data_IF_024589986887
#
_entry.id   IF_024589986887
#
_cell.length_a   1.000
_cell.length_b   1.000
_cell.length_c   1.000
_cell.angle_alpha   90.00
_cell.angle_beta   90.00
_cell.angle_gamma   90.00
#
_symmetry.space_group_name_H-M   'P 1'
#
loop_
_entity.id
_entity.type
_entity.pdbx_description
1 polymer ?
#
# COMPACT_ATOMS: atom_id res chain seq x y z
N UNK A 1 -9.78 33.69 21.28
CA UNK A 1 -10.87 32.90 20.53
C UNK A 1 -12.16 33.64 20.93
N UNK A 2 -12.43 34.79 21.50
CA UNK A 2 -13.63 35.63 21.43
C UNK A 2 -14.36 36.11 20.63
N UNK A 3 -13.27 36.18 19.32
CA UNK A 3 -14.63 36.70 17.76
C UNK A 3 -14.59 35.28 16.71
N UNK A 4 -14.82 34.49 17.23
CA UNK A 4 -14.88 33.17 16.76
C UNK A 4 -15.94 32.96 17.12
N UNK A 5 -17.62 32.70 16.57
CA UNK A 5 -18.52 32.84 16.81
C UNK A 5 -18.92 31.52 16.81
N UNK A 6 -18.66 30.75 15.63
CA UNK A 6 -19.26 29.63 15.44
C UNK A 6 -18.79 28.27 16.77
N UNK A 7 -20.05 27.45 16.90
CA UNK A 7 -19.72 26.45 18.39
C UNK A 7 -18.04 25.59 17.88
N UNK A 8 -18.41 25.16 17.27
CA UNK A 8 -17.39 23.59 16.78
C UNK A 8 -16.68 24.54 16.31
N UNK A 9 -15.77 25.43 15.39
CA UNK A 9 -14.95 26.01 15.29
C UNK A 9 -14.22 26.55 16.36
N UNK A 10 -14.90 27.39 17.32
CA UNK A 10 -14.31 27.98 18.76
C UNK A 10 -13.93 26.44 19.41
N UNK A 11 -14.75 25.46 19.47
CA UNK A 11 -14.32 24.11 20.48
C UNK A 11 -12.82 23.67 19.70
N UNK A 12 -12.97 23.76 18.38
CA UNK A 12 -12.07 22.58 17.79
C UNK A 12 -10.63 23.67 17.76
N UNK A 13 -10.74 25.10 17.43
CA UNK A 13 -9.32 25.62 17.91
C UNK A 13 -8.65 26.08 18.81
N UNK A 14 -9.91 26.08 20.12
CA UNK A 14 -9.91 25.89 21.59
C UNK A 14 -8.67 24.13 22.28
N UNK A 15 -9.24 22.95 21.24
CA UNK A 15 -8.22 21.78 21.59
C UNK A 15 -6.99 21.99 20.89
N UNK A 16 -6.87 22.41 19.77
CA UNK A 16 -5.76 22.71 19.15
C UNK A 16 -4.87 23.76 19.51
N UNK A 17 -5.14 24.49 20.00
CA UNK A 17 -4.16 25.69 21.15
C UNK A 17 -3.80 24.89 22.09
N UNK A 18 -4.90 24.04 22.91
CA UNK A 18 -4.05 23.67 23.83
C UNK A 18 -3.25 22.07 23.90
N UNK A 19 -3.19 21.68 22.27
CA UNK A 19 -2.15 20.07 22.11
C UNK A 19 -0.97 21.36 21.32
N UNK A 20 -0.81 22.28 21.27
CA UNK A 20 0.39 22.91 20.87
C UNK A 20 0.66 23.74 21.92
N UNK A 21 0.09 23.42 23.14
CA UNK A 21 1.06 23.94 24.44
C UNK A 21 1.86 22.60 24.61
N UNK A 22 1.00 21.97 24.72
CA UNK A 22 1.32 20.59 25.12
C UNK A 22 2.73 19.49 24.09
N UNK A 23 2.71 20.04 22.99
CA UNK A 23 3.62 19.71 22.37
C UNK A 23 4.95 19.57 22.80
N UNK A 24 5.20 20.34 23.47
CA UNK A 24 6.61 21.12 23.89
C UNK A 24 7.07 19.67 25.01
N UNK A 25 6.00 19.28 25.63
CA UNK A 25 6.38 18.45 26.66
C UNK A 25 6.24 16.79 26.43
N UNK A 26 5.39 16.16 25.07
CA UNK A 26 5.09 15.13 25.10
C UNK A 26 5.63 14.74 23.54
N UNK A 27 5.40 13.25 23.31
CA UNK A 27 5.98 12.65 22.41
C UNK A 27 4.64 12.78 21.14
N UNK A 28 5.37 12.52 19.82
CA UNK A 28 4.08 12.71 18.64
C UNK A 28 3.17 11.97 18.85
N UNK A 29 3.36 10.28 19.00
CA UNK A 29 2.36 9.34 19.28
C UNK A 29 1.99 9.74 20.40
N UNK A 30 1.80 10.10 21.61
CA UNK A 30 0.93 10.95 22.76
C UNK A 30 0.09 12.13 22.28
N UNK A 31 0.83 13.08 21.74
CA UNK A 31 0.25 13.80 21.21
C UNK A 31 -1.30 13.68 20.06
N UNK A 32 -0.78 13.31 18.99
CA UNK A 32 -1.85 12.72 18.04
C UNK A 32 -3.12 11.51 18.53
N UNK A 33 -2.10 10.66 19.68
CA UNK A 33 -3.66 10.20 20.13
C UNK A 33 -4.80 10.56 21.05
N UNK A 34 -3.90 12.09 21.76
CA UNK A 34 -4.98 12.88 22.41
C UNK A 34 -5.55 13.71 21.48
N UNK A 35 -5.28 14.00 20.33
CA UNK A 35 -5.98 14.86 19.38
C UNK A 35 -7.20 14.14 18.56
N UNK A 36 -6.41 12.68 18.34
CA UNK A 36 -7.91 11.56 18.11
C UNK A 36 -9.17 11.19 18.74
N UNK A 37 -8.73 11.55 19.93
CA UNK A 37 -9.75 11.07 21.35
C UNK A 37 -10.43 12.65 21.40
N UNK A 38 -9.89 13.75 21.11
CA UNK A 38 -10.47 15.03 21.51
C UNK A 38 -11.36 15.74 20.55
N UNK A 39 -10.93 15.64 19.70
CA UNK A 39 -11.73 15.80 18.22
C UNK A 39 -12.41 14.43 17.86
N UNK A 40 -13.04 13.41 18.69
CA UNK A 40 -13.67 12.57 18.25
C UNK A 40 -13.24 11.75 17.06
N UNK A 41 -12.30 11.45 16.62
CA UNK A 41 -11.79 11.09 14.96
C UNK A 41 -12.43 9.72 14.81
N UNK A 42 -12.16 8.90 16.14
CA UNK A 42 -12.97 6.89 16.08
C UNK A 42 -14.79 7.40 15.59
N UNK A 43 -15.41 8.21 16.44
CA UNK A 43 -16.82 8.20 16.81
C UNK A 43 -17.21 8.77 15.37
N UNK A 44 -16.65 9.75 14.57
CA UNK A 44 -16.84 10.12 13.66
C UNK A 44 -16.49 9.88 12.15
N UNK A 45 -15.46 8.56 12.09
CA UNK A 45 -15.36 7.55 11.41
C UNK A 45 -16.66 6.18 11.76
N UNK A 46 -16.75 6.26 12.44
CA UNK A 46 -17.60 5.09 12.82
C UNK A 46 -19.15 5.46 12.26
N UNK A 47 -19.37 6.69 12.60
CA UNK A 47 -20.50 7.47 11.71
C UNK A 47 -20.75 7.44 10.48
N UNK A 48 -19.42 7.40 10.00
CA UNK A 48 -19.42 7.92 8.41
C UNK A 48 -19.20 6.63 7.43
N UNK A 49 -18.75 5.82 7.90
CA UNK A 49 -18.10 4.51 7.21
C UNK A 49 -18.79 3.38 7.16
N UNK A 50 -19.19 3.08 8.00
CA UNK A 50 -20.18 1.92 8.33
C UNK A 50 -19.66 0.34 8.45
N UNK A 51 -19.46 -0.03 7.71
CA UNK A 51 -19.08 -1.59 7.49
C UNK A 51 -17.70 -1.32 7.38
N UNK A 52 -16.91 -0.36 6.72
CA UNK A 52 -15.44 0.65 6.47
C UNK A 52 -15.18 1.42 7.46
N UNK A 53 -15.96 1.16 8.65
CA UNK A 53 -15.67 1.74 9.95
C UNK A 53 -14.22 0.83 10.72
N UNK A 54 -14.15 -0.26 10.71
CA UNK A 54 -13.37 -1.24 11.63
C UNK A 54 -11.50 -0.63 10.50
N UNK A 55 -11.96 -0.78 9.27
CA UNK A 55 -10.67 -0.29 8.37
C UNK A 55 -10.01 0.99 8.76
N UNK A 56 -11.10 1.91 8.59
CA UNK A 56 -10.28 3.58 8.57
C UNK A 56 -10.31 3.64 10.32
N UNK A 57 -10.54 2.77 11.33
CA UNK A 57 -10.14 3.23 12.72
C UNK A 57 -9.09 2.13 12.49
N UNK A 58 -8.76 1.19 11.94
CA UNK A 58 -7.08 0.38 11.56
C UNK A 58 -6.81 1.46 11.36
N UNK A 59 -6.31 2.07 10.65
CA UNK A 59 -5.76 2.80 9.63
C UNK A 59 -5.13 4.19 10.73
N UNK A 60 -6.01 4.91 11.34
CA UNK A 60 -5.98 5.98 12.56
C UNK A 60 -4.95 5.22 13.74
N UNK A 61 -4.98 4.29 14.08
CA UNK A 61 -4.35 3.15 14.75
C UNK A 61 -2.64 3.11 14.32
N UNK A 62 -2.59 2.62 13.14
CA UNK A 62 -1.68 2.31 12.30
C UNK A 62 -0.56 3.79 12.04
N UNK A 63 -0.97 5.02 12.04
CA UNK A 63 -0.62 6.13 11.73
C UNK A 63 -0.16 6.39 13.19
N UNK A 64 -0.64 6.59 14.15
CA UNK A 64 -0.47 6.52 15.54
C UNK A 64 0.45 5.58 15.54
N UNK A 65 0.79 4.48 15.46
CA UNK A 65 2.25 3.46 15.80
C UNK A 65 3.66 4.38 15.17
N UNK A 66 2.88 4.32 13.80
CA UNK A 66 4.01 4.87 12.69
C UNK A 66 4.71 6.19 13.30
N UNK A 67 3.88 6.68 14.50
CA UNK A 67 4.15 7.95 15.07
C UNK A 67 5.61 7.66 16.01
N UNK A 68 5.22 6.67 17.22
CA UNK A 68 6.40 6.32 17.79
C UNK A 68 7.78 6.66 18.26
N UNK A 69 8.63 5.97 16.84
CA UNK A 69 9.63 6.14 16.83
C UNK A 69 10.33 7.86 16.94
N UNK A 70 9.34 8.55 16.89
CA UNK A 70 9.47 9.97 16.92
C UNK A 70 9.72 10.49 17.72
N UNK A 71 9.73 9.92 19.62
CA UNK A 71 9.82 10.32 20.57
C UNK A 71 10.84 11.51 20.37
N UNK A 72 12.09 10.84 20.33
CA UNK A 72 13.31 11.67 20.47
C UNK A 72 13.28 12.74 19.11
N UNK A 73 13.11 12.40 18.03
CA UNK A 73 13.20 13.33 16.90
C UNK A 73 12.06 14.64 17.17
N UNK A 74 10.62 14.27 17.96
CA UNK A 74 9.51 15.22 17.86
C UNK A 74 8.80 15.17 16.38
N UNK A 75 7.69 16.43 16.37
CA UNK A 75 6.55 16.34 15.63
C UNK A 75 6.85 16.29 14.45
N UNK A 76 7.75 17.94 14.63
CA UNK A 76 8.21 18.58 13.57
C UNK A 76 8.75 17.29 12.05
N UNK A 77 9.89 16.96 12.36
CA UNK A 77 10.43 15.80 12.02
C UNK A 77 9.38 14.66 11.41
N UNK A 78 8.56 14.00 12.26
CA UNK A 78 7.32 13.15 11.57
C UNK A 78 6.69 13.51 10.63
N UNK A 79 6.00 14.77 10.81
CA UNK A 79 5.44 15.23 9.59
C UNK A 79 6.37 16.11 8.00
N UNK A 80 7.50 15.46 8.60
CA UNK A 80 7.88 16.14 7.33
C UNK A 80 8.20 14.84 6.13
N UNK A 81 8.28 13.68 7.19
CA UNK A 81 8.78 12.35 6.57
C UNK A 81 7.62 11.97 6.22
N UNK A 82 6.38 12.19 6.76
CA UNK A 82 4.89 11.67 6.41
C UNK A 82 4.49 12.39 4.95
N UNK A 83 5.18 13.64 4.93
CA UNK A 83 4.84 14.62 4.03
C UNK A 83 5.39 13.87 2.10
N UNK A 84 6.99 13.62 2.66
CA UNK A 84 8.09 12.83 1.61
C UNK A 84 7.50 12.00 1.37
N UNK A 85 6.95 11.21 2.31
CA UNK A 85 6.42 9.73 1.97
C UNK A 85 5.04 10.13 1.15
N UNK A 86 4.24 10.66 1.35
CA UNK A 86 2.90 11.13 0.55
C UNK A 86 3.74 11.78 -0.75
N UNK A 87 4.38 12.84 -1.05
CA UNK A 87 4.25 13.59 -2.09
C UNK A 87 5.23 12.24 -3.17
N UNK A 88 5.56 11.79 -2.48
CA UNK A 88 6.74 10.35 -3.17
C UNK A 88 6.09 9.04 -3.60
N UNK A 89 4.58 9.25 -2.82
CA UNK A 89 3.65 8.19 -3.34
C UNK A 89 3.99 7.18 -2.45
N UNK A 90 4.54 6.67 -1.42
CA UNK A 90 5.63 6.14 -1.06
C UNK A 90 4.53 4.75 -0.75
N UNK A 91 4.28 3.32 -0.68
CA UNK A 91 3.09 3.11 -0.45
C UNK A 91 3.01 2.31 1.00
N UNK A 92 2.06 2.39 1.89
CA UNK A 92 1.76 2.56 3.08
C UNK A 92 0.59 1.35 3.19
N UNK A 93 0.99 0.30 3.86
CA UNK A 93 0.08 -0.56 4.53
C UNK A 93 -0.98 0.10 5.20
N UNK A 94 -1.87 -0.55 4.78
CA UNK A 94 -3.47 -0.28 4.83
C UNK A 94 -3.32 -0.80 6.77
N UNK A 95 -4.15 -0.69 7.64
CA UNK A 95 -4.78 -0.91 9.01
C UNK A 95 -5.05 -2.32 8.84
N UNK A 96 -4.93 -3.26 9.29
CA UNK A 96 -5.34 -5.02 9.08
C UNK A 96 -6.54 -5.06 9.98
N UNK A 97 -7.75 -5.05 9.82
CA UNK A 97 -9.01 -5.65 10.52
C UNK A 97 -9.29 -6.84 10.38
N UNK A 98 -8.70 -7.60 10.90
CA UNK A 98 -8.95 -8.95 11.03
C UNK A 98 -10.34 -9.56 10.62
N UNK A 99 -10.48 -9.77 9.14
CA UNK A 99 -11.94 -10.77 8.86
C UNK A 99 -11.95 -11.65 9.90
N UNK A 100 -12.83 -12.07 10.83
CA UNK A 100 -12.82 -13.08 11.29
C UNK A 100 -13.96 -13.85 10.33
N UNK A 101 -12.77 -14.82 9.42
CA UNK A 101 -13.93 -15.98 9.07
C UNK A 101 -14.72 -15.58 7.74
N UNK A 102 -15.32 -14.48 7.56
CA UNK A 102 -16.02 -14.24 6.72
C UNK A 102 -16.12 -13.20 5.44
N UNK A 103 -14.81 -13.41 5.04
CA UNK A 103 -14.26 -12.90 3.69
C UNK A 103 -13.88 -13.41 2.65
N UNK A 104 -13.59 -12.59 1.45
CA UNK A 104 -12.93 -12.78 0.43
C UNK A 104 -11.19 -12.70 0.45
N UNK A 105 -10.61 -13.21 0.66
CA UNK A 105 -8.88 -12.55 0.78
C UNK A 105 -8.53 -12.43 -0.46
N UNK A 106 -8.55 -11.05 -0.79
CA UNK A 106 -7.47 -10.67 -1.91
C UNK A 106 -6.35 -10.93 -1.58
N UNK A 107 -4.84 -11.33 -2.37
CA UNK A 107 -3.37 -10.97 -2.47
C UNK A 107 -2.94 -11.44 -3.53
N UNK A 108 -1.36 -11.11 -3.35
CA UNK A 108 -0.71 -11.27 -4.44
C UNK A 108 -0.20 -12.65 -4.70
N UNK A 109 -0.28 -13.21 -5.71
CA UNK A 109 0.56 -14.73 -5.89
C UNK A 109 1.72 -14.67 -5.38
N UNK A 110 2.68 -14.22 -5.13
CA UNK A 110 4.00 -14.05 -4.64
C UNK A 110 3.46 -14.48 -3.42
N UNK A 111 2.52 -13.65 -2.18
CA UNK A 111 2.13 -13.86 -1.27
C UNK A 111 1.46 -14.86 -0.91
N UNK A 112 1.15 -15.30 -1.82
CA UNK A 112 0.21 -16.90 -1.69
C UNK A 112 1.17 -17.82 -1.74
N UNK A 113 2.69 -18.11 -1.62
CA UNK A 113 3.48 -19.29 -1.84
C UNK A 113 3.68 -19.87 -0.38
N UNK A 114 3.50 -21.12 -0.54
CA UNK A 114 3.53 -21.81 0.80
C UNK A 114 1.88 -21.67 1.69
N UNK A 115 1.14 -20.80 0.95
CA UNK A 115 -0.41 -20.95 2.10
C UNK A 115 -1.21 -21.70 0.90
N UNK A 116 -2.73 -22.29 1.14
CA UNK A 116 -3.47 -23.37 0.58
C UNK A 116 -4.62 -22.47 1.00
N UNK A 117 -5.89 -22.48 0.41
CA UNK A 117 -7.62 -22.22 0.04
C UNK A 117 -8.41 -23.12 -0.43
N UNK A 118 -9.31 -23.48 0.35
CA UNK A 118 -10.32 -24.44 -0.45
C UNK A 118 -10.72 -24.24 -1.69
N UNK A 119 -10.95 -23.05 -1.96
CA UNK A 119 -11.02 -22.26 -3.41
C UNK A 119 -10.24 -21.00 -3.71
N UNK A 120 -10.36 -21.10 -4.89
CA UNK A 120 -8.76 -20.40 -5.52
C UNK A 120 -9.65 -19.41 -6.36
N UNK A 121 -9.33 -18.26 -6.45
CA UNK A 121 -9.71 -17.89 -7.95
C UNK A 121 -8.65 -17.16 -8.58
N UNK A 122 -8.04 -17.48 -9.75
CA UNK A 122 -6.84 -16.50 -10.08
C UNK A 122 -7.54 -15.12 -10.88
N UNK A 123 -7.24 -14.23 -10.53
CA UNK A 123 -7.95 -12.73 -11.50
C UNK A 123 -6.56 -11.96 -12.08
N UNK A 124 -7.44 -11.27 -13.22
CA UNK A 124 -6.15 -9.99 -13.66
C UNK A 124 -5.46 -11.06 -14.27
N UNK A 125 -5.80 -12.07 -15.37
CA UNK A 125 -4.72 -12.78 -15.92
C UNK A 125 -4.53 -12.43 -17.58
N UNK A 126 -5.00 -11.23 -17.61
CA UNK A 126 -5.00 -10.92 -19.33
C UNK A 126 -4.17 -9.38 -19.13
N UNK A 127 -3.58 -9.27 -18.31
CA UNK A 127 -2.85 -7.72 -18.02
C UNK A 127 -1.48 -8.09 -18.31
N UNK A 128 -0.85 -7.36 -19.07
CA UNK A 128 0.53 -7.47 -19.71
C UNK A 128 1.22 -6.67 -17.87
N UNK A 129 1.82 -7.61 -17.35
CA UNK A 129 2.22 -7.31 -15.85
C UNK A 129 3.11 -5.89 -15.76
N UNK A 130 4.09 -5.67 -17.07
CA UNK A 130 5.04 -4.66 -16.87
C UNK A 130 4.78 -3.90 -18.15
N UNK A 131 4.95 -2.28 -18.06
CA UNK A 131 5.78 -1.66 -19.22
C UNK A 131 7.37 -1.81 -19.03
N UNK A 132 7.38 -2.45 -20.23
CA UNK A 132 9.18 -2.43 -20.50
C UNK A 132 9.92 -1.48 -20.25
N UNK A 133 10.89 -2.23 -19.13
CA UNK A 133 11.85 -1.15 -18.44
C UNK A 133 13.27 -0.69 -19.61
N UNK A 134 13.54 0.93 -19.56
CA UNK A 134 14.44 1.14 -20.94
C UNK A 134 15.68 0.28 -20.79
N UNK A 135 16.26 -0.60 -20.03
CA UNK A 135 17.46 -1.22 -19.81
C UNK A 135 17.08 -2.38 -19.34
N UNK A 136 18.23 -3.59 -20.21
CA UNK A 136 18.16 -5.06 -19.87
C UNK A 136 18.99 -5.18 -19.72
N UNK A 137 19.22 -6.15 -18.89
CA UNK A 137 20.68 -6.66 -18.45
C UNK A 137 20.53 -7.82 -18.77
N UNK A 138 21.78 -8.46 -19.93
CA UNK A 138 22.11 -9.90 -20.22
C UNK A 138 23.01 -10.65 -19.49
N UNK A 139 22.33 -11.49 -18.81
CA UNK A 139 23.15 -11.97 -18.25
C UNK A 139 23.82 -12.77 -18.74
N UNK A 140 24.52 -13.57 -19.84
CA UNK A 140 25.02 -14.25 -19.85
C UNK A 140 26.38 -13.78 -19.84
N UNK A 141 26.46 -12.50 -20.80
CA UNK A 141 27.95 -11.72 -20.35
C UNK A 141 27.89 -10.80 -19.70
N UNK A 142 26.91 -10.53 -18.75
CA UNK A 142 27.01 -9.84 -17.66
C UNK A 142 26.93 -8.19 -18.19
N UNK A 143 25.90 -7.63 -19.66
CA UNK A 143 26.37 -6.56 -19.68
C UNK A 143 25.31 -5.98 -19.74
N UNK A 144 24.97 -4.36 -19.54
CA UNK A 144 23.68 -3.56 -19.47
C UNK A 144 23.60 -2.23 -21.03
N UNK A 145 22.15 -3.17 -21.40
CA UNK A 145 21.54 -2.17 -22.59
C UNK A 145 20.66 -1.38 -22.76
N UNK A 146 21.05 -0.14 -23.02
CA UNK A 146 19.85 0.54 -23.02
C UNK A 146 19.24 0.90 -23.90
N UNK A 147 17.96 1.48 -24.34
CA UNK A 147 17.00 1.08 -25.16
C UNK A 147 16.95 3.25 -25.55
N UNK A 148 17.86 3.33 -26.31
CA UNK A 148 18.20 4.69 -26.86
C UNK A 148 17.76 5.20 -27.80
N UNK A 149 15.92 6.16 -28.41
CA UNK A 149 15.70 6.07 -29.47
C UNK A 149 14.92 4.67 -30.02
N UNK A 150 15.10 4.97 -31.47
CA UNK A 150 14.27 3.73 -31.98
C UNK A 150 15.70 3.07 -32.40
N UNK A 151 16.75 2.89 -32.54
CA UNK A 151 18.32 1.94 -32.87
C UNK A 151 17.84 1.05 -31.68
N UNK A 152 18.25 -0.14 -32.45
CA UNK A 152 18.02 -1.55 -31.76
C UNK A 152 19.11 -2.28 -32.46
N UNK A 153 20.67 -2.37 -31.71
CA UNK A 153 21.64 -2.94 -32.31
C UNK A 153 21.36 -4.37 -31.97
N UNK A 154 21.96 -5.31 -32.68
CA UNK A 154 21.99 -6.75 -32.91
C UNK A 154 22.07 -7.31 -31.80
N UNK A 155 23.01 -6.90 -30.45
CA UNK A 155 23.41 -7.36 -29.02
C UNK A 155 21.97 -6.74 -28.37
N UNK A 156 21.02 -5.93 -28.38
CA UNK A 156 20.29 -5.36 -28.12
C UNK A 156 18.98 -6.39 -28.14
N UNK A 157 19.04 -6.66 -29.23
CA UNK A 157 17.77 -7.84 -29.95
C UNK A 157 17.83 -9.23 -29.10
N UNK A 158 19.47 -9.93 -28.75
CA UNK A 158 19.67 -10.61 -28.61
C UNK A 158 19.56 -10.50 -26.80
N UNK A 159 19.53 -9.63 -25.92
CA UNK A 159 19.74 -9.30 -24.57
C UNK A 159 17.90 -9.32 -24.68
N UNK A 160 17.23 -8.44 -25.35
CA UNK A 160 16.06 -8.53 -25.29
C UNK A 160 15.07 -9.77 -25.11
N UNK A 161 15.40 -10.59 -26.31
CA UNK A 161 14.91 -12.12 -26.69
C UNK A 161 15.21 -12.67 -25.04
N UNK A 162 16.09 -12.89 -24.89
CA UNK A 162 16.38 -13.41 -23.49
C UNK A 162 16.01 -13.52 -22.29
N UNK A 163 15.41 -11.90 -22.02
CA UNK A 163 15.04 -11.42 -21.33
C UNK A 163 12.95 -11.56 -21.59
N UNK A 164 12.76 -11.44 -22.33
CA UNK A 164 11.54 -12.13 -22.51
C UNK A 164 10.95 -13.70 -22.66
N UNK A 165 12.23 -14.27 -22.58
CA UNK A 165 12.50 -15.43 -22.34
C UNK A 165 11.86 -15.89 -20.83
N UNK A 166 12.78 -15.27 -19.98
CA UNK A 166 12.83 -15.26 -18.62
C UNK A 166 11.92 -14.83 -17.83
N UNK A 167 11.06 -13.82 -18.67
CA UNK A 167 9.17 -13.48 -18.26
C UNK A 167 8.49 -14.21 -18.44
N UNK A 168 8.45 -15.04 -19.74
CA UNK A 168 7.64 -16.10 -20.10
C UNK A 168 7.89 -16.92 -18.94
N UNK A 169 9.32 -17.66 -18.99
CA UNK A 169 9.54 -18.58 -17.63
C UNK A 169 8.80 -18.08 -15.83
N UNK A 170 8.98 -16.66 -15.90
CA UNK A 170 8.97 -16.56 -14.27
C UNK A 170 7.42 -16.40 -14.15
N UNK A 171 6.13 -16.24 -15.55
CA UNK A 171 4.67 -16.18 -15.73
C UNK A 171 4.12 -17.56 -15.65
N UNK A 172 5.03 -18.48 -16.24
CA UNK A 172 4.46 -20.01 -15.99
C UNK A 172 4.82 -20.03 -14.31
N UNK A 173 5.60 -19.86 -14.06
CA UNK A 173 6.21 -20.83 -12.46
C UNK A 173 5.40 -19.85 -11.52
N UNK A 174 4.43 -18.29 -11.99
CA UNK A 174 3.67 -17.81 -10.90
C UNK A 174 2.17 -18.06 -11.14
N UNK A 175 1.67 -18.56 -12.41
CA UNK A 175 0.49 -19.53 -12.97
C UNK A 175 0.76 -20.84 -11.96
N UNK A 176 2.25 -21.91 -11.99
CA UNK A 176 2.06 -23.01 -11.38
C UNK A 176 1.36 -22.71 -10.03
N UNK A 177 1.96 -21.63 -9.06
CA UNK A 177 1.87 -20.94 -8.33
C UNK A 177 0.39 -21.15 -7.98
N UNK A 178 0.08 -19.67 -8.26
CA UNK A 178 -1.44 -20.24 -8.06
C UNK A 178 -2.73 -21.00 -7.80
N UNK A 179 -2.32 -21.63 -9.53
CA UNK A 179 -3.33 -23.16 -9.83
C UNK A 179 -2.87 -23.97 -8.23
N UNK A 180 -1.49 -24.12 -8.12
CA UNK A 180 -1.37 -25.30 -6.33
C UNK A 180 -1.75 -24.42 -5.54
N UNK A 181 -2.50 -23.49 -5.28
CA UNK A 181 -2.76 -23.13 -4.21
C UNK A 181 -4.12 -23.72 -3.62
N UNK A 182 -5.03 -23.86 -4.57
CA UNK A 182 -5.94 -24.41 -4.51
C UNK A 182 -6.19 -25.55 -3.86
N UNK A 183 -7.03 -26.25 -3.12
CA UNK A 183 -7.04 -27.54 -2.45
C UNK A 183 -8.57 -28.78 -2.66
N UNK A 184 -9.37 -28.03 -3.07
CA UNK A 184 -11.10 -28.31 -3.56
C UNK A 184 -11.28 -27.44 -4.60
N UNK A 185 -11.04 -26.43 -5.23
CA UNK A 185 -11.63 -25.84 -6.45
C UNK A 185 -10.42 -24.70 -7.00
N UNK A 186 -10.03 -24.40 -8.07
CA UNK A 186 -9.36 -23.86 -8.99
C UNK A 186 -10.73 -23.70 -9.98
N UNK A 187 -10.69 -21.71 -9.69
CA UNK A 187 -11.99 -21.37 -10.85
C UNK A 187 -11.15 -20.08 -11.45
N UNK A 188 -10.87 -20.23 -12.78
CA UNK A 188 -10.54 -20.02 -14.26
C UNK A 188 -11.24 -19.50 -14.59
N UNK A 189 -11.89 -17.87 -14.69
CA UNK A 189 -12.52 -16.87 -15.44
C UNK A 189 -11.97 -16.61 -16.86
N UNK A 190 -13.01 -16.86 -17.67
CA UNK A 190 -12.94 -16.47 -19.27
C UNK A 190 -13.06 -15.04 -19.31
N UNK A 191 -11.70 -14.49 -19.76
CA UNK A 191 -12.24 -13.03 -19.99
C UNK A 191 -11.91 -13.09 -21.53
N UNK A 192 -13.38 -12.15 -21.95
CA UNK A 192 -13.36 -11.70 -22.63
C UNK A 192 -12.03 -10.91 -23.57
N UNK A 193 -11.63 -11.05 -24.76
CA UNK A 193 -10.51 -10.60 -25.31
C UNK A 193 -11.12 -8.86 -25.29
N UNK A 194 -10.25 -8.06 -25.30
CA UNK A 194 -10.30 -6.59 -25.17
C UNK A 194 -10.46 -6.22 -26.57
N UNK A 195 -11.08 -5.70 -27.20
CA UNK A 195 -11.14 -5.15 -28.48
C UNK A 195 -9.94 -4.38 -28.29
#
# INVERSE_FOLDING_TARGET
>A
LSDVTHPIARRTLSILQDLRWKSRATTPALLLAEAAERLAVRPILAAREGDRSARAAANVEAFLERARPYGVTGLKRFVRDITRDWSQGVPSNEGRVDAEGDAIEIITIHSAKGLEWPVVIPVNTATLLRSREPFVHHVSDNTLHWVIGDVVPPDLLLALASDDESLARERERLWYVACTRARELLVVPELPQAE
#
